data_IF_022542236774
#
_entry.id   IF_022542236774
#
_cell.length_a   1.000
_cell.length_b   1.000
_cell.length_c   1.000
_cell.angle_alpha   90.00
_cell.angle_beta   90.00
_cell.angle_gamma   90.00
#
_symmetry.space_group_name_H-M   'P 1'
#
loop_
_entity.id
_entity.type
_entity.pdbx_description
1 polymer ?
#
# COMPACT_ATOMS: atom_id res chain seq x y z
N UNK A 1 39.68 -60.00 32.59
CA UNK A 1 38.62 -59.20 32.40
C UNK A 1 39.00 -57.48 31.76
N UNK A 2 39.95 -57.86 30.60
CA UNK A 2 40.64 -57.00 30.18
C UNK A 2 40.20 -56.42 28.50
N UNK A 3 39.13 -56.97 28.01
CA UNK A 3 38.96 -57.07 26.99
C UNK A 3 38.04 -55.31 26.21
N UNK A 4 37.22 -55.01 27.17
CA UNK A 4 35.93 -53.74 27.16
C UNK A 4 37.09 -52.24 27.12
N UNK A 5 38.00 -52.26 27.75
CA UNK A 5 38.78 -50.45 27.45
C UNK A 5 39.11 -50.53 26.60
N UNK A 6 39.89 -51.27 25.71
CA UNK A 6 40.93 -51.55 24.18
C UNK A 6 40.17 -50.70 23.35
N UNK A 7 38.74 -50.71 23.34
CA UNK A 7 38.47 -50.64 22.10
C UNK A 7 38.10 -48.47 22.14
N UNK A 8 38.38 -48.14 23.60
CA UNK A 8 38.61 -46.52 23.39
C UNK A 8 40.05 -45.91 23.24
N UNK A 9 41.35 -46.61 23.03
CA UNK A 9 42.21 -45.98 23.02
C UNK A 9 43.02 -46.56 21.22
N UNK A 10 42.84 -45.67 20.20
CA UNK A 10 43.53 -45.32 19.07
C UNK A 10 44.07 -46.36 18.55
N UNK A 11 43.70 -46.67 17.43
CA UNK A 11 44.57 -47.22 16.09
C UNK A 11 44.25 -46.77 15.23
N UNK A 12 44.69 -46.05 14.63
CA UNK A 12 44.40 -45.34 12.57
C UNK A 12 43.50 -44.88 12.53
N UNK A 13 42.09 -44.49 13.34
CA UNK A 13 41.40 -44.09 12.89
C UNK A 13 40.53 -42.99 13.97
N UNK A 14 39.33 -42.58 13.67
CA UNK A 14 38.67 -41.36 14.02
C UNK A 14 37.99 -41.91 15.63
N UNK A 15 38.54 -41.87 16.90
CA UNK A 15 37.36 -42.31 17.79
C UNK A 15 36.13 -41.85 17.69
N UNK A 16 35.20 -43.53 17.91
CA UNK A 16 33.47 -43.14 17.86
C UNK A 16 33.22 -41.94 18.37
N UNK A 17 33.75 -41.16 19.93
CA UNK A 17 33.28 -40.20 20.01
C UNK A 17 33.63 -38.80 18.81
N UNK A 18 34.76 -39.14 18.61
CA UNK A 18 34.95 -37.71 17.38
C UNK A 18 34.53 -37.93 16.15
N UNK A 19 33.44 -39.33 16.30
CA UNK A 19 32.88 -38.91 15.18
C UNK A 19 31.57 -39.07 15.29
N UNK A 20 30.89 -38.74 16.60
CA UNK A 20 29.25 -38.67 17.17
C UNK A 20 29.66 -36.77 16.97
N UNK A 21 30.71 -36.47 17.70
CA UNK A 21 30.95 -34.83 18.08
C UNK A 21 30.94 -34.35 16.75
N UNK A 22 31.44 -34.88 15.49
CA UNK A 22 31.75 -34.22 14.25
C UNK A 22 30.29 -34.40 13.54
N UNK A 23 29.80 -35.56 13.68
CA UNK A 23 28.09 -35.30 12.84
C UNK A 23 27.39 -34.59 13.90
N UNK A 24 27.34 -34.44 15.04
CA UNK A 24 26.63 -33.28 15.34
C UNK A 24 26.35 -31.88 15.02
N UNK A 25 28.25 -31.82 15.53
CA UNK A 25 28.53 -30.38 14.78
C UNK A 25 28.23 -30.80 13.59
N UNK A 26 28.05 -30.90 11.98
CA UNK A 26 28.21 -30.90 10.82
C UNK A 26 26.54 -31.11 11.13
N UNK A 27 25.80 -31.88 11.52
CA UNK A 27 24.01 -31.68 11.63
C UNK A 27 23.59 -29.60 12.26
N UNK A 28 24.27 -29.23 13.31
CA UNK A 28 23.99 -28.08 13.58
C UNK A 28 24.36 -26.94 12.75
N UNK A 29 25.59 -27.40 12.06
CA UNK A 29 26.05 -26.45 10.75
C UNK A 29 25.34 -26.19 9.61
N UNK A 30 24.82 -27.37 9.14
CA UNK A 30 23.79 -27.46 8.14
C UNK A 30 22.14 -27.02 8.79
N UNK A 31 21.76 -27.50 9.58
CA UNK A 31 20.66 -26.59 10.00
C UNK A 31 20.88 -24.95 10.01
N UNK A 32 22.29 -24.60 10.78
CA UNK A 32 22.08 -22.88 10.50
C UNK A 32 22.27 -22.77 9.05
N UNK A 33 22.80 -23.06 8.23
CA UNK A 33 23.34 -23.11 7.31
C UNK A 33 21.95 -22.65 6.08
N UNK A 34 21.22 -23.46 6.38
CA UNK A 34 19.30 -23.88 6.11
C UNK A 34 18.34 -22.83 6.45
N UNK A 35 18.63 -22.63 7.79
CA UNK A 35 18.20 -20.95 8.58
C UNK A 35 18.51 -19.57 7.75
N UNK A 36 20.17 -19.61 7.45
CA UNK A 36 20.47 -18.67 7.06
C UNK A 36 19.75 -17.63 5.74
N UNK A 37 19.84 -19.40 4.58
CA UNK A 37 20.09 -19.56 3.23
C UNK A 37 18.09 -18.89 3.47
N UNK A 38 17.34 -19.61 4.05
CA UNK A 38 15.33 -19.43 4.14
C UNK A 38 15.51 -17.86 3.97
N UNK A 39 16.09 -17.09 5.43
CA UNK A 39 16.19 -16.20 6.19
C UNK A 39 16.63 -15.14 4.73
N UNK A 40 17.65 -15.20 4.49
CA UNK A 40 17.97 -14.29 2.95
C UNK A 40 17.10 -14.26 2.01
N UNK A 41 16.74 -15.79 1.16
CA UNK A 41 15.55 -15.65 0.70
C UNK A 41 14.19 -14.77 0.91
N UNK A 42 13.98 -15.11 1.75
CA UNK A 42 12.76 -14.31 2.25
C UNK A 42 13.33 -12.70 1.97
N UNK A 43 14.31 -11.75 2.47
CA UNK A 43 15.17 -10.71 2.94
C UNK A 43 14.80 -10.05 1.26
N UNK A 44 14.91 -11.03 0.67
CA UNK A 44 15.41 -10.55 -1.24
C UNK A 44 14.17 -10.61 -1.76
N UNK A 45 13.20 -11.45 -1.09
CA UNK A 45 11.76 -11.20 -1.49
C UNK A 45 11.29 -10.18 -1.36
N UNK A 46 11.49 -9.91 0.02
CA UNK A 46 11.16 -8.58 0.58
C UNK A 46 11.18 -7.25 0.24
N UNK A 47 12.97 -7.49 -0.20
CA UNK A 47 13.69 -6.02 -1.16
C UNK A 47 13.05 -5.44 -2.47
N UNK A 48 12.82 -6.79 -2.61
CA UNK A 48 11.82 -6.93 -4.11
C UNK A 48 10.79 -6.60 -4.57
N UNK A 49 9.62 -6.81 -3.48
CA UNK A 49 8.68 -5.84 -3.33
C UNK A 49 8.64 -4.62 -2.86
N UNK A 50 9.51 -4.31 -2.14
CA UNK A 50 9.56 -2.62 -1.52
C UNK A 50 9.89 -1.88 -2.80
N UNK A 51 10.83 -2.76 -3.76
CA UNK A 51 11.15 -1.47 -5.06
C UNK A 51 10.11 -1.55 -5.75
N UNK A 52 9.34 -2.38 -6.16
CA UNK A 52 8.75 -2.54 -6.78
C UNK A 52 7.00 -1.91 -6.49
N UNK A 53 6.86 -1.61 -5.06
CA UNK A 53 5.91 -1.04 -4.55
C UNK A 53 6.31 0.32 -4.52
N UNK A 54 7.94 1.03 -4.10
CA UNK A 54 8.28 2.01 -4.63
C UNK A 54 7.96 2.37 -6.19
N UNK A 55 8.32 2.14 -6.94
CA UNK A 55 7.64 2.26 -8.36
C UNK A 55 6.08 2.40 -8.42
N UNK A 56 5.25 1.59 -7.86
CA UNK A 56 4.08 2.14 -7.93
C UNK A 56 3.66 3.43 -7.46
N UNK A 57 4.69 3.76 -6.43
CA UNK A 57 4.19 4.82 -5.74
C UNK A 57 4.53 6.43 -6.79
N UNK A 58 5.74 5.70 -7.03
CA UNK A 58 6.41 6.89 -8.38
C UNK A 58 5.28 6.53 -9.39
N UNK A 59 5.11 5.85 -10.25
CA UNK A 59 3.74 6.06 -10.95
C UNK A 59 2.86 6.98 -10.28
N UNK A 60 2.18 6.71 -9.69
CA UNK A 60 0.84 7.13 -9.17
C UNK A 60 1.43 8.70 -8.94
N UNK A 61 2.25 8.96 -8.19
CA UNK A 61 2.92 10.65 -7.94
C UNK A 61 2.73 11.37 -8.89
N UNK A 62 3.65 11.08 -9.99
CA UNK A 62 3.76 11.34 -11.74
C UNK A 62 2.55 11.72 -11.94
N UNK A 63 1.79 10.63 -12.06
CA UNK A 63 0.53 10.30 -12.56
C UNK A 63 -0.49 11.90 -12.37
N UNK A 64 -0.52 11.50 -11.28
CA UNK A 64 -1.40 13.03 -10.21
C UNK A 64 -0.81 13.99 -10.46
N UNK A 65 0.75 14.09 -10.91
CA UNK A 65 1.45 15.67 -11.30
C UNK A 65 0.40 16.06 -12.48
N UNK A 66 0.89 15.20 -13.60
CA UNK A 66 0.53 15.37 -14.79
C UNK A 66 -0.62 14.95 -15.32
N UNK A 67 -1.24 13.94 -15.16
CA UNK A 67 -2.45 13.65 -15.69
C UNK A 67 -3.90 13.86 -14.53
N UNK A 68 -3.72 13.43 -13.54
CA UNK A 68 -4.54 13.74 -12.62
C UNK A 68 -5.64 15.44 -12.72
N UNK A 69 -4.51 16.24 -12.76
CA UNK A 69 -5.13 17.59 -13.30
C UNK A 69 -6.08 17.37 -14.15
N UNK A 70 -5.16 17.49 -15.68
CA UNK A 70 -5.85 16.92 -16.93
C UNK A 70 -7.19 16.27 -16.31
N UNK A 71 -7.09 15.36 -15.87
CA UNK A 71 -8.41 14.46 -15.98
C UNK A 71 -9.97 14.24 -14.87
N UNK A 72 -9.81 15.92 -13.96
CA UNK A 72 -9.93 16.70 -13.45
C UNK A 72 -10.50 15.89 -12.39
N UNK A 73 -9.82 14.91 -11.76
CA UNK A 73 -9.31 14.06 -10.37
C UNK A 73 -10.23 14.97 -9.04
N UNK A 74 -9.74 16.60 -9.38
CA UNK A 74 -10.27 17.31 -8.37
C UNK A 74 -12.02 17.36 -7.95
N UNK A 75 -12.73 17.20 -9.26
CA UNK A 75 -14.24 17.35 -9.02
C UNK A 75 -14.79 15.97 -8.60
N UNK A 76 -13.84 14.82 -8.31
CA UNK A 76 -14.12 13.44 -8.32
C UNK A 76 -14.09 13.84 -6.95
N UNK A 77 -13.27 15.00 -6.00
CA UNK A 77 -13.19 15.00 -4.72
C UNK A 77 -13.58 16.06 -4.18
N UNK A 78 -14.74 16.52 -4.73
CA UNK A 78 -14.92 18.01 -4.64
C UNK A 78 -15.33 18.40 -2.65
N UNK A 79 -15.44 17.25 -1.98
CA UNK A 79 -15.33 17.27 -0.75
C UNK A 79 -13.78 17.47 0.04
N UNK A 80 -13.40 16.87 -0.52
CA UNK A 80 -11.51 17.35 -0.21
C UNK A 80 -11.16 19.24 -0.38
N UNK A 81 -11.37 19.49 -1.50
CA UNK A 81 -11.63 20.89 -1.94
C UNK A 81 -12.36 22.34 -1.71
N UNK A 82 -13.43 21.86 -0.74
CA UNK A 82 -14.23 22.81 -0.14
C UNK A 82 -13.86 23.39 0.91
N UNK A 83 -13.90 25.03 1.09
CA UNK A 83 -13.35 25.88 2.22
C UNK A 83 -14.37 25.71 3.44
N UNK A 84 -13.60 25.08 4.69
CA UNK A 84 -14.89 24.89 5.89
C UNK A 84 -15.38 26.24 6.22
N UNK A 85 -16.19 26.80 6.15
CA UNK A 85 -16.83 28.09 7.01
C UNK A 85 -16.75 27.74 8.57
N UNK A 86 -16.03 28.70 9.34
CA UNK A 86 -16.13 28.84 10.30
C UNK A 86 -17.79 28.73 11.13
N UNK A 87 -17.43 27.73 12.13
CA UNK A 87 -18.64 27.30 12.55
C UNK A 87 -19.79 25.99 12.27
N UNK A 88 -19.47 25.87 10.89
CA UNK A 88 -19.90 24.55 10.48
C UNK A 88 -19.57 23.23 10.52
N UNK A 89 -19.91 22.35 11.88
CA UNK A 89 -19.84 20.83 12.30
C UNK A 89 -19.91 20.11 10.86
N UNK A 90 -18.68 19.41 10.85
CA UNK A 90 -18.80 18.39 10.19
C UNK A 90 -19.43 16.87 10.62
N UNK A 91 -19.86 16.31 9.98
CA UNK A 91 -20.05 14.71 10.13
C UNK A 91 -18.91 13.80 10.64
N UNK A 92 -18.73 12.73 10.83
CA UNK A 92 -17.76 11.90 11.08
C UNK A 92 -17.38 11.18 9.66
N UNK A 93 -18.40 10.69 8.85
CA UNK A 93 -18.58 10.25 7.57
C UNK A 93 -17.70 11.73 6.79
N UNK A 94 -18.53 12.95 7.32
CA UNK A 94 -18.02 14.18 6.27
C UNK A 94 -16.00 14.10 6.43
N UNK A 95 -15.72 14.17 7.53
CA UNK A 95 -14.46 14.14 7.84
C UNK A 95 -13.69 13.07 7.27
N UNK A 96 -14.21 11.97 7.53
CA UNK A 96 -13.31 10.57 6.71
C UNK A 96 -13.48 10.83 5.39
N UNK A 97 -14.06 11.11 4.52
CA UNK A 97 -13.84 11.58 3.24
C UNK A 97 -13.17 12.37 3.10
N UNK A 98 -13.03 13.73 3.41
CA UNK A 98 -12.17 14.68 3.25
C UNK A 98 -10.54 14.62 3.87
N UNK A 99 -10.22 13.40 4.65
CA UNK A 99 -9.18 12.70 4.79
C UNK A 99 -8.86 11.37 3.75
N UNK A 100 -9.37 11.57 2.85
CA UNK A 100 -8.97 10.49 1.57
C UNK A 100 -9.00 11.47 -0.09
N UNK A 101 -8.28 11.08 -0.91
CA UNK A 101 -8.32 11.25 -2.29
C UNK A 101 -8.71 9.88 -2.99
N UNK A 102 -9.84 9.94 -3.53
CA UNK A 102 -10.21 8.74 -4.53
C UNK A 102 -9.53 9.30 -5.98
N UNK A 103 -9.55 8.14 -6.79
CA UNK A 103 -8.36 8.55 -7.98
C UNK A 103 -8.78 7.59 -9.20
N UNK A 104 -10.46 7.17 -9.45
CA UNK A 104 -11.25 6.59 -10.17
C UNK A 104 -12.81 6.62 -9.92
N UNK A 105 -13.98 6.78 -10.64
CA UNK A 105 -15.58 7.07 -10.49
C UNK A 105 -15.62 5.74 -9.81
N UNK A 106 -15.12 4.73 -9.75
CA UNK A 106 -15.36 2.97 -8.88
C UNK A 106 -15.07 3.42 -7.39
N UNK A 107 -14.90 4.45 -7.02
CA UNK A 107 -14.54 4.54 -5.57
C UNK A 107 -15.31 5.73 -5.35
N UNK A 108 -16.13 5.97 -5.79
CA UNK A 108 -17.33 7.12 -5.75
C UNK A 108 -18.47 6.35 -4.87
N UNK A 109 -18.61 6.85 -3.36
CA UNK A 109 -19.92 6.56 -2.49
C UNK A 109 -21.24 6.52 -2.86
N UNK A 110 -22.27 5.98 -3.09
CA UNK A 110 -23.56 6.01 -3.67
C UNK A 110 -24.56 5.55 -2.77
N UNK A 111 -25.31 6.59 -3.01
CA UNK A 111 -26.70 6.15 -1.92
C UNK A 111 -27.97 6.15 -3.29
N UNK A 112 -27.86 4.47 -3.84
CA UNK A 112 -28.78 4.38 -4.92
C UNK A 112 -27.35 5.24 -6.11
N UNK A 113 -28.57 5.60 -7.27
CA UNK A 113 -28.15 6.46 -8.06
C UNK A 113 -27.65 7.64 -7.66
N UNK A 114 -27.35 8.30 -6.87
CA UNK A 114 -26.54 9.87 -6.64
C UNK A 114 -25.50 9.29 -5.88
N UNK A 115 -24.63 10.34 -5.74
CA UNK A 115 -23.30 10.51 -5.34
C UNK A 115 -23.50 10.90 -3.83
N UNK A 116 -23.14 10.16 -2.78
CA UNK A 116 -23.06 10.99 -1.51
C UNK A 116 -22.77 12.21 -1.33
N UNK A 117 -21.78 12.32 -1.41
CA UNK A 117 -20.39 13.83 -1.08
C UNK A 117 -20.50 14.84 -2.50
N UNK A 118 -21.57 14.52 -3.59
CA UNK A 118 -21.60 15.31 -4.78
C UNK A 118 -20.26 15.42 -5.46
N UNK A 119 -19.51 14.19 -5.82
CA UNK A 119 -18.98 13.55 -6.63
C UNK A 119 -19.52 14.03 -8.04
N UNK A 120 -18.60 14.13 -8.71
CA UNK A 120 -18.45 14.32 -10.29
C UNK A 120 -18.02 13.40 -10.49
N UNK A 121 -18.62 12.31 -11.54
CA UNK A 121 -18.09 11.50 -12.44
C UNK A 121 -17.03 11.97 -13.48
N UNK A 122 -15.75 11.39 -13.62
CA UNK A 122 -15.03 11.74 -14.74
C UNK A 122 -15.16 10.99 -16.02
N UNK A 123 -15.63 11.29 -17.19
CA UNK A 123 -15.74 10.67 -18.01
C UNK A 123 -15.04 9.91 -18.84
N UNK A 124 -15.14 8.81 -18.98
CA UNK A 124 -14.00 7.55 -19.42
C UNK A 124 -13.13 8.03 -20.66
N UNK A 125 -14.03 8.48 -21.77
CA UNK A 125 -13.41 9.63 -23.05
C UNK A 125 -14.56 10.69 -23.17
N UNK A 126 -13.09 11.65 -23.21
CA UNK A 126 -13.73 12.81 -23.53
C UNK A 126 -12.99 13.69 -24.54
N UNK A 127 -13.24 14.52 -25.21
CA UNK A 127 -12.95 15.05 -26.64
C UNK A 127 -11.84 16.28 -26.20
N UNK A 128 -12.21 16.82 -25.64
CA UNK A 128 -10.87 17.32 -24.49
C UNK A 128 -9.95 16.77 -24.20
N UNK A 129 -10.17 15.45 -23.68
CA UNK A 129 -8.86 15.31 -22.09
C UNK A 129 -8.73 13.48 -22.68
N UNK A 130 -8.64 12.88 -23.52
CA UNK A 130 -8.63 12.13 -24.51
C UNK A 130 -9.27 10.74 -23.16
N UNK A 131 -8.26 9.77 -23.14
CA UNK A 131 -8.72 8.81 -22.42
C UNK A 131 -8.82 8.76 -21.15
N UNK A 132 -9.65 8.67 -20.00
CA UNK A 132 -9.08 8.48 -18.83
C UNK A 132 -8.02 7.19 -18.54
N UNK A 133 -7.34 7.16 -17.80
CA UNK A 133 -6.16 6.74 -17.61
C UNK A 133 -6.43 6.12 -15.59
N UNK A 134 -7.00 4.58 -15.73
CA UNK A 134 -7.22 4.28 -14.50
C UNK A 134 -5.98 3.54 -13.70
N UNK A 135 -5.55 4.40 -12.34
CA UNK A 135 -4.41 3.87 -11.77
C UNK A 135 -5.09 2.88 -10.64
N UNK A 136 -6.01 3.80 -10.08
CA UNK A 136 -6.45 2.53 -8.95
C UNK A 136 -8.08 2.58 -9.07
N UNK A 137 -8.46 1.01 -8.92
CA UNK A 137 -9.65 0.30 -9.13
C UNK A 137 -10.17 0.40 -7.24
N UNK A 138 -11.54 1.12 -6.79
CA UNK A 138 -11.85 0.61 -5.39
C UNK A 138 -12.86 -0.16 -5.75
N UNK A 139 -13.35 -1.21 -4.80
CA UNK A 139 -14.32 -2.20 -4.47
C UNK A 139 -14.74 -1.78 -3.03
N UNK A 140 -15.77 -0.87 -3.18
CA UNK A 140 -16.70 -0.50 -1.82
C UNK A 140 -17.57 -1.64 -1.43
N UNK A 141 -17.92 -2.28 -1.97
CA UNK A 141 -18.87 -3.27 -1.91
C UNK A 141 -18.39 -4.71 -1.34
N UNK A 142 -17.13 -5.26 -1.79
CA UNK A 142 -16.48 -6.18 -1.48
C UNK A 142 -15.81 -6.13 -0.87
N UNK A 143 -16.61 -7.07 0.81
CA UNK A 143 -15.53 -7.00 1.86
C UNK A 143 -14.57 -7.84 2.27
N UNK A 144 -14.59 -8.85 1.36
CA UNK A 144 -13.26 -9.90 1.44
C UNK A 144 -11.46 -9.30 0.36
N UNK A 145 -12.27 -8.00 -0.11
CA UNK A 145 -11.07 -7.66 -1.16
C UNK A 145 -9.70 -7.27 -0.47
N UNK A 146 -10.13 -6.77 0.68
CA UNK A 146 -8.64 -6.12 1.69
C UNK A 146 -8.61 -7.77 2.58
N UNK A 147 -7.10 -7.79 2.40
CA UNK A 147 -6.51 -8.57 3.62
C UNK A 147 -6.86 -7.83 5.52
N UNK A 148 -7.40 -9.51 6.36
CA UNK A 148 -7.72 -9.22 7.10
C UNK A 148 -7.06 -7.93 8.11
N UNK A 149 -5.81 -7.89 8.15
CA UNK A 149 -5.25 -6.64 8.85
C UNK A 149 -5.73 -5.15 8.21
N UNK A 150 -5.90 -5.21 7.24
CA UNK A 150 -6.85 -3.69 6.62
C UNK A 150 -8.26 -3.63 6.48
N UNK A 151 -8.93 -5.14 7.08
CA UNK A 151 -10.56 -4.89 7.20
C UNK A 151 -10.90 -3.82 7.79
N UNK A 152 -11.68 -2.78 7.17
CA UNK A 152 -12.37 -1.81 7.96
C UNK A 152 -13.27 -1.38 6.91
N UNK A 153 -14.76 -0.96 7.54
CA UNK A 153 -15.61 0.19 6.66
C UNK A 153 -14.65 1.14 6.11
N UNK A 154 -14.18 1.49 6.48
CA UNK A 154 -13.20 2.84 5.99
C UNK A 154 -12.50 2.47 5.40
N UNK A 155 -11.57 1.51 5.36
CA UNK A 155 -10.31 1.03 4.73
C UNK A 155 -11.25 0.13 3.18
N UNK A 156 -12.01 -0.43 3.40
CA UNK A 156 -12.82 -0.60 2.26
C UNK A 156 -13.40 0.65 1.22
N UNK A 157 -13.80 1.48 1.82
CA UNK A 157 -13.79 2.89 0.56
C UNK A 157 -12.50 3.71 -0.21
N UNK A 158 -11.77 3.58 0.60
CA UNK A 158 -10.60 4.44 0.44
C UNK A 158 -9.43 3.37 0.15
N UNK A 159 -9.52 2.36 0.19
CA UNK A 159 -8.00 1.49 -0.77
C UNK A 159 -8.82 0.88 -1.50
N UNK A 160 -7.95 1.23 -2.65
CA UNK A 160 -8.59 0.59 -4.15
C UNK A 160 -7.24 -0.42 -4.70
N UNK A 161 -7.44 -0.92 -5.30
CA UNK A 161 -6.00 -1.88 -6.11
C UNK A 161 -5.51 -1.18 -7.32
N UNK A 162 -3.76 -1.16 -7.36
CA UNK A 162 -3.38 -0.59 -8.28
C UNK A 162 -3.65 -1.80 -9.30
N UNK A 163 -3.59 -0.84 -10.65
CA UNK A 163 -3.79 -1.09 -11.96
C UNK A 163 -2.43 -0.54 -12.83
N UNK A 164 -1.64 -1.46 -12.91
CA UNK A 164 -0.81 -1.59 -14.28
C UNK A 164 -1.70 -1.64 -15.41
N UNK A 165 -1.66 -0.43 -16.53
CA UNK A 165 -2.69 -0.23 -17.29
C UNK A 165 -3.81 -1.01 -17.11
N UNK A 166 -4.76 -2.16 -17.60
CA UNK A 166 -5.72 -2.38 -17.21
C UNK A 166 -5.59 -3.46 -16.35
N UNK A 167 -4.21 -4.28 -15.78
CA UNK A 167 -4.44 -5.47 -15.14
C UNK A 167 -4.44 -4.94 -13.91
N UNK A 168 -4.82 -5.75 -13.08
CA UNK A 168 -4.76 -6.38 -11.08
C UNK A 168 -3.45 -6.36 -11.26
N UNK A 169 -3.01 -5.95 -9.73
CA UNK A 169 -1.98 -6.16 -9.25
C UNK A 169 -1.58 -6.80 -7.92
N UNK A 170 -0.82 -6.97 -7.08
CA UNK A 170 -0.39 -7.34 -5.94
C UNK A 170 -0.26 -6.10 -4.54
N UNK A 171 -1.18 -4.90 -5.71
CA UNK A 171 -0.26 -3.85 -4.38
C UNK A 171 -2.02 -2.98 -3.94
N UNK A 172 -2.12 -2.97 -2.74
CA UNK A 172 -3.23 -1.65 -2.54
C UNK A 172 -2.46 -0.21 -2.51
N UNK A 173 -3.51 0.59 -2.44
CA UNK A 173 -2.96 2.36 -3.06
C UNK A 173 -4.42 2.46 -1.66
N UNK A 174 -3.89 3.70 -1.05
CA UNK A 174 -4.46 4.44 -0.31
C UNK A 174 -4.05 5.87 -0.25
N UNK A 175 -4.78 7.17 -0.40
CA UNK A 175 -4.36 8.46 -0.53
C UNK A 175 -4.99 9.19 0.39
N UNK A 176 -4.01 9.25 1.04
CA UNK A 176 -4.44 10.49 2.68
C UNK A 176 -4.26 11.85 1.96
N UNK A 177 -5.29 12.75 3.09
CA UNK A 177 -5.09 14.14 2.75
C UNK A 177 -5.05 14.53 4.08
N UNK A 178 -4.10 15.52 4.37
CA UNK A 178 -4.07 16.03 5.16
C UNK A 178 -4.20 17.75 4.90
N UNK A 179 -4.90 18.81 5.54
CA UNK A 179 -5.19 20.08 5.41
C UNK A 179 -4.50 20.68 6.81
N UNK A 180 -3.76 21.49 6.65
CA UNK A 180 -3.81 22.80 7.97
C UNK A 180 -5.06 23.07 8.58
N UNK A 181 -5.70 22.47 9.89
CA UNK A 181 -6.74 22.36 10.51
C UNK A 181 -6.93 23.72 10.99
N UNK A 182 -5.99 24.91 11.00
CA UNK A 182 -6.28 25.53 12.16
C UNK A 182 -6.55 27.28 11.28
N UNK A 183 -6.73 27.39 9.99
CA UNK A 183 -6.95 28.45 9.38
C UNK A 183 -7.94 28.43 8.75
N UNK A 184 -8.69 29.07 8.72
CA UNK A 184 -9.94 29.87 8.30
C UNK A 184 -10.29 30.16 6.98
N UNK A 185 -8.81 31.04 6.99
CA UNK A 185 -8.16 31.68 5.49
C UNK A 185 -8.03 30.84 4.68
N UNK A 186 -7.60 29.62 5.46
CA UNK A 186 -6.86 28.51 4.17
C UNK A 186 -7.98 28.04 2.76
N UNK A 187 -7.72 28.02 1.69
CA UNK A 187 -8.40 27.56 0.43
C UNK A 187 -7.74 26.51 0.11
N UNK A 188 -7.97 25.15 0.29
CA UNK A 188 -7.50 23.98 -0.43
C UNK A 188 -7.00 24.05 -2.07
N UNK A 189 -7.80 25.06 -2.90
CA UNK A 189 -7.73 25.01 -4.14
C UNK A 189 -6.49 26.10 -4.76
N UNK A 190 -6.31 26.64 -3.52
CA UNK A 190 -5.32 27.31 -4.03
C UNK A 190 -4.23 27.52 -3.56
N UNK A 191 -4.15 26.98 -2.34
CA UNK A 191 -2.83 26.84 -1.19
C UNK A 191 -2.32 25.13 -1.25
N UNK A 192 -2.85 24.63 -1.93
CA UNK A 192 -2.79 23.07 -2.22
C UNK A 192 -2.77 22.13 -1.03
N UNK A 193 -2.89 20.71 -0.97
CA UNK A 193 -2.94 20.01 0.16
C UNK A 193 -2.00 19.06 -0.22
N UNK A 194 -1.60 18.51 1.50
CA UNK A 194 -0.66 17.31 1.34
C UNK A 194 -1.45 16.41 1.54
N UNK A 195 -0.80 15.17 0.44
CA UNK A 195 -1.17 13.74 -0.30
C UNK A 195 -0.60 12.95 0.61
N UNK A 196 -0.65 12.33 1.00
CA UNK A 196 0.27 11.00 1.64
C UNK A 196 -0.11 9.66 0.72
N UNK A 197 1.01 9.44 0.05
CA UNK A 197 0.71 7.72 -1.07
C UNK A 197 0.93 6.73 -0.09
N UNK A 198 0.36 5.67 0.33
CA UNK A 198 -0.05 4.50 1.18
C UNK A 198 0.78 3.77 0.00
N UNK A 199 1.39 2.85 -0.21
CA UNK A 199 1.38 1.23 -1.01
C UNK A 199 1.73 0.52 0.04
N UNK A 200 0.24 -1.07 0.00
CA UNK A 200 0.56 -1.93 1.14
C UNK A 200 0.54 -2.93 -0.07
N UNK A 201 0.82 -4.14 0.44
CA UNK A 201 0.92 -5.10 0.19
C UNK A 201 -0.60 -5.93 0.04
N UNK A 202 -1.14 -6.54 -1.03
CA UNK A 202 -2.46 -6.71 -1.29
C UNK A 202 -2.37 -8.70 -0.67
N UNK A 203 -1.40 -9.41 -0.37
CA UNK A 203 -1.67 -10.72 0.40
C UNK A 203 -1.39 -10.71 1.78
N UNK A 204 -0.68 -9.88 2.58
CA UNK A 204 -0.51 -9.68 3.93
C UNK A 204 -0.87 -8.18 4.86
N UNK A 205 -1.58 -7.21 3.89
CA UNK A 205 -1.88 -5.56 4.15
C UNK A 205 -0.77 -4.97 5.20
N UNK A 206 0.54 -5.27 5.26
CA UNK A 206 1.72 -4.39 5.22
C UNK A 206 2.09 -3.70 4.71
N UNK A 207 2.34 -2.44 5.22
CA UNK A 207 2.39 -1.11 4.49
C UNK A 207 4.43 -1.11 3.99
N UNK A 208 4.12 -0.92 2.75
CA UNK A 208 5.47 -1.62 1.96
C UNK A 208 6.48 -0.16 1.76
N UNK A 209 5.48 1.20 1.50
CA UNK A 209 6.36 2.37 1.29
C UNK A 209 4.78 3.45 1.20
N UNK A 210 5.84 4.62 1.65
CA UNK A 210 4.86 5.75 1.39
C UNK A 210 5.83 6.99 1.07
N UNK A 211 5.06 8.02 0.87
CA UNK A 211 5.31 9.61 0.55
C UNK A 211 4.57 10.52 0.42
N UNK A 212 5.01 11.81 0.69
CA UNK A 212 3.97 13.09 0.75
C UNK A 212 4.36 13.53 -0.48
N UNK A 213 3.24 14.58 -1.03
CA UNK A 213 3.63 15.18 -1.97
C UNK A 213 2.36 16.25 -1.48
N UNK A 214 3.13 17.45 -1.84
CA UNK A 214 1.99 18.62 -1.76
C UNK A 214 1.54 19.01 -3.30
N UNK A 215 -0.34 19.28 -3.41
CA UNK A 215 -0.81 18.82 -4.31
C UNK A 215 -1.57 19.76 -4.65
N UNK A 216 -1.72 20.94 -5.96
CA UNK A 216 -2.44 22.66 -6.15
C UNK A 216 -2.66 21.82 -7.23
N UNK A 217 -4.32 22.05 -7.23
CA UNK A 217 -5.00 21.99 -8.43
C UNK A 217 -4.75 23.39 -9.18
N UNK A 218 -3.73 22.69 -10.66
CA UNK A 218 -4.20 24.23 -11.60
C UNK A 218 -5.34 24.62 -12.02
N UNK A 219 -5.87 25.64 -11.81
CA UNK A 219 -7.08 26.74 -11.85
C UNK A 219 -7.19 26.61 -13.23
#
# INVERSE_FOLDING_TARGET
MTGVIRLFRDEKGFSLIEIIVAVILLGSCFMLLATLVHQNSLAIQLTKRKEEAAFVREDIKEWLLYKGQIQDIAYLNNYVFVQIQQGKNLTDKQIARRGHLILDNTGIQRDGSLPVYGEVEVKEVDSKRGNFVRKVKYYPTEANFLPEKLRSEVNQLYIGEYLHGTKGTDFLVEIQVSTPETNASYNPRTEGVDLTILVYDKKNGSLLTSTVLNWVIDS
#
